data_IF_485338701737
#
_entry.id   IF_485338701737
#
_cell.length_a   1.000
_cell.length_b   1.000
_cell.length_c   1.000
_cell.angle_alpha   90.00
_cell.angle_beta   90.00
_cell.angle_gamma   90.00
#
_symmetry.space_group_name_H-M   'P 1'
#
loop_
_entity.id
_entity.type
_entity.pdbx_description
1 polymer ?
#
# COMPACT_ATOMS: atom_id res chain seq x y z
N UNK A 1 10.95 24.38 -0.65
CA UNK A 1 10.05 24.58 0.13
C UNK A 1 8.53 23.33 -1.40
N UNK A 2 8.32 23.63 -2.37
CA UNK A 2 8.13 22.94 -3.09
C UNK A 2 8.54 21.50 -3.67
N UNK A 3 9.66 21.13 -3.61
CA UNK A 3 10.81 20.18 -3.83
C UNK A 3 10.50 19.50 -2.26
N UNK A 4 10.86 19.32 -1.07
CA UNK A 4 9.76 18.73 -0.02
C UNK A 4 8.80 18.32 0.17
N UNK A 5 7.42 18.91 -0.37
CA UNK A 5 6.20 18.96 -0.18
C UNK A 5 6.35 17.42 -1.58
N UNK A 6 6.94 17.81 -2.79
CA UNK A 6 6.74 16.27 -3.60
C UNK A 6 7.38 15.23 -3.16
N UNK A 7 8.58 15.09 -2.47
CA UNK A 7 9.79 14.31 -1.61
C UNK A 7 8.47 13.69 -0.69
N UNK A 8 8.09 14.79 0.12
CA UNK A 8 7.75 13.82 1.26
C UNK A 8 6.10 13.05 0.84
N UNK A 9 5.37 13.58 -0.38
CA UNK A 9 4.50 12.88 -0.99
C UNK A 9 4.79 11.75 -1.68
N UNK A 10 6.01 11.45 -2.66
CA UNK A 10 6.43 10.26 -3.08
C UNK A 10 6.85 9.35 -1.78
N UNK A 11 7.79 10.01 -0.83
CA UNK A 11 7.50 8.98 0.24
C UNK A 11 6.31 8.52 1.35
N UNK A 12 5.27 9.39 1.18
CA UNK A 12 4.09 9.01 1.60
C UNK A 12 3.72 8.04 1.12
N UNK A 13 3.35 8.25 -0.65
CA UNK A 13 3.04 7.32 -1.49
C UNK A 13 3.84 5.72 -0.75
N UNK A 14 5.16 5.23 -0.98
CA UNK A 14 5.69 4.48 -0.77
C UNK A 14 6.07 3.82 0.21
N UNK A 15 5.41 4.78 1.35
CA UNK A 15 5.42 4.22 2.60
C UNK A 15 3.64 3.15 2.64
N UNK A 16 2.47 3.81 2.18
CA UNK A 16 1.28 3.00 1.76
C UNK A 16 1.83 1.68 0.54
N UNK A 17 2.19 2.48 -0.60
CA UNK A 17 2.20 1.16 -1.57
C UNK A 17 3.52 0.07 -1.31
N UNK A 18 2.59 -0.96 -0.40
CA UNK A 18 3.22 -1.95 -0.24
C UNK A 18 2.03 -3.42 -0.95
N UNK A 19 2.47 -4.43 -0.21
CA UNK A 19 2.12 -5.80 -1.01
C UNK A 19 0.62 -6.11 -0.49
N UNK A 20 -0.28 -5.35 0.01
CA UNK A 20 -1.42 -5.76 -0.16
C UNK A 20 -1.94 -5.05 -1.38
N UNK A 21 -1.30 -3.59 -1.89
CA UNK A 21 -1.87 -2.85 -3.00
C UNK A 21 -1.54 -3.94 -4.11
N UNK A 22 -0.66 -4.59 -4.00
CA UNK A 22 -0.12 -5.60 -5.09
C UNK A 22 -0.86 -6.75 -5.46
N UNK A 23 -1.92 -6.89 -4.04
CA UNK A 23 -2.95 -8.03 -4.00
C UNK A 23 -4.26 -7.59 -4.45
N UNK A 24 -4.87 -6.78 -3.48
CA UNK A 24 -6.19 -6.22 -3.49
C UNK A 24 -6.47 -5.63 -5.15
N UNK A 25 -6.23 -4.59 -5.34
CA UNK A 25 -7.03 -3.78 -6.75
C UNK A 25 -7.03 -4.85 -7.70
N UNK A 26 -5.71 -5.49 -8.38
CA UNK A 26 -5.94 -6.93 -9.24
C UNK A 26 -6.98 -7.59 -9.35
N UNK A 27 -7.13 -8.70 -8.27
CA UNK A 27 -8.15 -9.60 -7.87
C UNK A 27 -9.59 -9.18 -7.70
N UNK A 28 -9.71 -7.81 -7.50
CA UNK A 28 -10.86 -6.73 -7.62
C UNK A 28 -11.62 -6.84 -8.89
N UNK A 29 -10.02 -5.92 -9.43
CA UNK A 29 -10.77 -6.04 -10.97
C UNK A 29 -10.79 -7.31 -11.76
N UNK A 30 -10.48 -8.55 -11.74
CA UNK A 30 -10.41 -9.62 -12.10
C UNK A 30 -11.58 -10.34 -11.05
N UNK A 31 -12.27 -9.77 -10.41
CA UNK A 31 -13.73 -10.62 -10.27
C UNK A 31 -14.46 -9.85 -10.43
N UNK A 32 -14.58 -8.59 -10.38
CA UNK A 32 -15.53 -7.29 -10.45
C UNK A 32 -15.87 -7.14 -11.65
N UNK A 33 -15.07 -7.51 -12.87
CA UNK A 33 -15.35 -7.71 -14.33
C UNK A 33 -15.80 -5.80 -14.36
N UNK A 34 -17.08 -6.11 -15.70
CA UNK A 34 -17.87 -4.86 -15.51
C UNK A 34 -18.16 -4.25 -14.60
N UNK A 35 -18.32 -4.51 -13.13
CA UNK A 35 -18.60 -3.79 -12.24
C UNK A 35 -17.39 -3.08 -11.38
N UNK A 36 -15.95 -3.37 -11.76
CA UNK A 36 -15.13 -2.70 -11.56
C UNK A 36 -14.84 -1.60 -10.71
N UNK A 37 -15.28 -0.55 -11.54
CA UNK A 37 -15.37 0.70 -11.65
C UNK A 37 -16.35 1.18 -10.34
N UNK A 38 -17.53 0.40 -9.69
CA UNK A 38 -18.15 0.81 -8.81
C UNK A 38 -17.26 -0.13 -7.48
N UNK A 39 -16.93 -1.08 -7.64
CA UNK A 39 -15.66 -1.75 -6.68
C UNK A 39 -14.50 -1.23 -6.39
N UNK A 40 -14.05 0.04 -7.42
CA UNK A 40 -12.82 0.52 -7.26
C UNK A 40 -13.22 2.03 -6.21
N UNK A 41 -14.26 2.15 -6.56
CA UNK A 41 -15.06 3.21 -5.60
C UNK A 41 -14.70 3.38 -4.60
N UNK A 42 -15.54 2.28 -4.04
CA UNK A 42 -15.80 1.57 -2.72
C UNK A 42 -14.44 1.48 -2.05
N UNK A 43 -12.82 0.73 -3.16
CA UNK A 43 -11.75 0.82 -2.53
C UNK A 43 -10.97 1.84 -2.50
N UNK A 44 -11.28 3.13 -3.39
CA UNK A 44 -10.63 4.24 -3.26
C UNK A 44 -11.22 4.72 -1.71
N UNK A 45 -12.42 4.66 -1.09
CA UNK A 45 -12.89 4.66 -0.20
C UNK A 45 -11.88 4.88 1.18
N UNK A 46 -11.95 3.13 1.33
CA UNK A 46 -11.29 2.78 2.50
C UNK A 46 -9.95 2.63 2.54
N UNK A 47 -9.28 2.44 1.03
CA UNK A 47 -7.86 2.10 0.70
C UNK A 47 -7.24 3.55 0.43
N UNK A 48 -7.89 4.80 -0.15
CA UNK A 48 -7.04 5.89 -0.34
C UNK A 48 -7.92 7.12 0.66
N UNK A 49 -8.67 7.38 0.30
CA UNK A 49 -9.49 8.65 1.50
C UNK A 49 -9.12 8.55 2.64
N UNK A 50 -10.02 7.43 3.24
CA UNK A 50 -9.64 7.26 4.89
C UNK A 50 -8.30 7.29 5.70
N UNK A 51 -7.18 6.65 4.79
CA UNK A 51 -5.67 6.98 5.16
C UNK A 51 -5.32 8.07 4.86
N UNK A 52 -5.75 8.90 3.91
CA UNK A 52 -5.52 10.46 3.91
C UNK A 52 -5.78 11.48 4.65
N UNK A 53 -7.06 11.15 5.09
CA UNK A 53 -7.65 11.84 6.24
C UNK A 53 -6.96 11.92 7.50
N UNK A 54 -6.83 10.19 7.27
CA UNK A 54 -6.26 9.73 9.06
C UNK A 54 -4.72 10.60 8.94
N UNK A 55 -4.06 10.60 8.03
CA UNK A 55 -2.65 11.29 8.10
C UNK A 55 -2.85 12.47 8.08
N UNK A 56 -3.76 13.68 7.81
CA UNK A 56 -4.15 15.00 8.06
C UNK A 56 -4.87 14.92 9.76
N UNK A 57 -5.28 14.22 9.64
CA UNK A 57 -6.03 14.46 11.64
C UNK A 57 -5.25 13.88 12.62
N UNK A 58 -4.06 13.18 12.53
CA UNK A 58 -3.48 12.79 13.47
C UNK A 58 -2.19 13.89 13.26
N UNK A 59 -1.59 14.07 11.87
CA UNK A 59 -0.83 15.48 12.06
C UNK A 59 -1.42 16.36 12.24
N UNK A 60 -2.47 16.87 12.93
CA UNK A 60 -3.02 17.72 13.77
C UNK A 60 -2.67 17.40 15.05
N UNK A 61 -2.28 16.39 15.89
CA UNK A 61 -1.90 15.99 17.11
C UNK A 61 -0.27 15.78 16.96
N UNK A 62 0.21 17.12 17.88
CA UNK A 62 1.66 17.29 17.86
C UNK A 62 2.40 15.57 18.19
N UNK A 63 1.53 14.72 19.05
CA UNK A 63 1.99 13.32 19.57
C UNK A 63 1.78 11.85 19.09
N UNK A 64 1.41 12.39 17.69
CA UNK A 64 0.84 10.77 16.93
C UNK A 64 -0.22 10.02 17.60
N UNK A 65 -0.31 8.72 17.75
CA UNK A 65 -1.18 8.10 17.81
C UNK A 65 -1.98 7.57 19.04
N UNK A 66 -0.37 7.45 19.94
CA UNK A 66 -0.77 7.72 21.29
C UNK A 66 -1.84 9.06 22.12
N UNK A 67 -1.66 10.12 21.59
CA UNK A 67 -2.26 10.81 21.88
C UNK A 67 -3.68 11.31 21.31
N UNK A 68 -3.90 10.39 20.76
CA UNK A 68 -5.14 10.55 20.00
C UNK A 68 -5.97 9.25 21.12
N UNK A 69 -5.74 8.49 21.30
CA UNK A 69 -5.97 7.32 22.42
C UNK A 69 -6.04 7.65 23.61
N UNK A 70 -5.01 8.91 24.34
CA UNK A 70 -5.24 9.65 25.57
C UNK A 70 -6.09 10.39 25.82
N UNK A 71 -7.05 10.98 24.62
CA UNK A 71 -8.23 11.43 24.93
C UNK A 71 -9.28 10.74 25.45
N UNK A 72 -9.28 9.38 25.88
CA UNK A 72 -10.37 8.59 26.11
C UNK A 72 -9.39 7.90 27.49
N UNK A 73 -8.51 7.34 27.32
CA UNK A 73 -7.91 6.99 28.67
C UNK A 73 -6.29 6.71 28.84
N UNK A 74 -5.60 7.36 29.17
CA UNK A 74 -4.08 7.40 29.16
C UNK A 74 -3.67 5.42 28.75
N UNK A 75 -4.03 5.01 29.59
CA UNK A 75 -4.20 3.59 29.51
C UNK A 75 -4.77 2.84 27.89
N UNK A 76 -5.79 3.58 27.82
CA UNK A 76 -6.28 2.93 26.49
C UNK A 76 -5.39 3.55 25.11
N UNK A 77 -4.73 4.81 25.26
CA UNK A 77 -3.63 5.16 24.52
C UNK A 77 -2.41 4.66 23.98
N UNK A 78 -2.12 3.93 25.02
CA UNK A 78 -0.86 3.43 25.36
C UNK A 78 -0.87 1.65 24.69
N UNK A 79 -1.95 1.24 25.09
CA UNK A 79 -2.09 -0.25 24.63
C UNK A 79 -2.88 0.02 22.94
N UNK A 80 -3.28 0.82 22.71
CA UNK A 80 -4.38 1.03 21.08
C UNK A 80 -2.72 1.49 20.31
N UNK A 81 -1.67 2.24 20.72
CA UNK A 81 -0.59 2.73 20.17
C UNK A 81 0.62 1.21 20.00
N UNK A 82 0.57 0.60 20.85
CA UNK A 82 0.83 -0.90 21.26
C UNK A 82 0.67 -2.14 20.06
N UNK A 83 -0.76 -1.93 19.90
CA UNK A 83 -1.79 -3.13 19.16
C UNK A 83 -1.05 -2.41 17.89
N UNK A 84 -1.47 -0.90 17.45
CA UNK A 84 -1.27 -0.29 16.38
C UNK A 84 0.26 -0.97 15.88
N UNK A 85 0.96 -0.87 16.19
CA UNK A 85 2.58 -0.64 16.45
C UNK A 85 3.40 -2.02 16.28
N UNK A 86 2.32 -3.03 16.64
CA UNK A 86 2.38 -4.37 16.33
C UNK A 86 1.70 -5.54 15.25
N UNK A 87 0.86 -4.61 15.23
CA UNK A 87 0.09 -5.38 13.82
C UNK A 87 0.70 -4.52 12.38
N UNK A 88 1.09 -3.32 12.23
CA UNK A 88 2.02 -2.80 11.69
C UNK A 88 2.99 -3.55 11.07
N UNK A 89 3.82 -3.80 12.56
CA UNK A 89 5.27 -4.78 12.48
C UNK A 89 4.75 -6.18 12.62
N UNK A 90 5.48 -6.71 13.60
CA UNK A 90 5.75 -8.15 14.06
C UNK A 90 4.06 -9.10 13.28
N UNK A 91 2.89 -8.71 13.21
CA UNK A 91 1.90 -9.77 13.31
C UNK A 91 1.37 -9.47 12.05
N UNK A 92 1.39 -8.17 11.11
CA UNK A 92 0.48 -8.60 10.14
C UNK A 92 1.14 -8.04 8.61
N UNK A 93 1.88 -6.42 8.98
CA UNK A 93 2.17 -5.97 7.66
C UNK A 93 3.54 -6.10 7.51
N UNK A 94 4.42 -7.06 8.12
CA UNK A 94 6.15 -7.21 7.71
C UNK A 94 5.89 -8.57 7.32
N UNK A 95 4.88 -9.83 7.91
CA UNK A 95 4.72 -11.12 7.08
C UNK A 95 4.07 -11.26 6.03
N UNK A 96 3.04 -10.10 6.05
CA UNK A 96 2.58 -10.04 4.48
C UNK A 96 3.18 -9.84 3.37
N UNK A 97 4.45 -8.48 3.56
CA UNK A 97 5.28 -8.12 2.78
C UNK A 97 6.16 -9.14 2.24
N UNK A 98 7.17 -10.08 3.33
CA UNK A 98 7.83 -11.04 3.05
C UNK A 98 7.27 -12.03 2.27
N UNK A 99 5.99 -12.29 2.40
CA UNK A 99 4.87 -13.61 1.96
C UNK A 99 4.93 -12.87 0.34
N UNK A 100 4.87 -12.06 -0.03
CA UNK A 100 4.27 -11.14 -0.95
C UNK A 100 5.71 -11.09 -1.75
N UNK A 101 7.22 -11.40 -1.29
CA UNK A 101 8.00 -10.77 -2.26
C UNK A 101 8.53 -12.50 -2.35
N UNK A 102 8.21 -13.44 -1.28
CA UNK A 102 8.47 -14.99 -1.85
C UNK A 102 7.25 -15.50 -3.07
N UNK A 103 6.35 -15.05 -2.94
CA UNK A 103 5.61 -15.32 -4.09
C UNK A 103 5.75 -15.24 -5.40
N UNK A 104 6.36 -13.70 -5.53
CA UNK A 104 6.14 -13.12 -6.83
C UNK A 104 7.96 -13.14 -7.31
N UNK A 105 9.20 -13.15 -6.11
CA UNK A 105 10.52 -13.38 -6.20
C UNK A 105 10.97 -14.41 -6.59
N UNK A 106 10.01 -15.70 -5.81
CA UNK A 106 10.57 -17.23 -6.15
C UNK A 106 9.89 -18.26 -6.73
N UNK A 107 8.83 -17.48 -7.52
CA UNK A 107 7.64 -18.40 -8.58
C UNK A 107 8.42 -19.07 -9.72
N UNK A 108 9.49 -17.73 -10.46
CA UNK A 108 10.40 -18.56 -11.66
C UNK A 108 11.96 -19.04 -11.45
N UNK A 109 12.21 -18.72 -10.16
CA UNK A 109 13.31 -19.25 -9.36
C UNK A 109 13.77 -20.35 -8.67
N UNK A 110 13.06 -20.67 -7.95
CA UNK A 110 12.59 -22.27 -7.37
C UNK A 110 11.37 -23.11 -8.22
N UNK A 111 11.71 -24.42 -8.43
CA UNK A 111 11.29 -25.45 -8.96
C UNK A 111 10.00 -25.82 -8.35
N UNK A 112 10.22 -25.72 -6.53
CA UNK A 112 9.45 -26.58 -5.89
C UNK A 112 9.46 -25.29 -5.01
N UNK A 113 8.17 -24.89 -4.41
CA UNK A 113 7.26 -23.97 -3.29
C UNK A 113 6.72 -24.79 -2.12
N UNK A 114 7.29 -24.81 -0.86
CA UNK A 114 7.22 -25.79 -0.29
C UNK A 114 6.83 -24.99 1.49
N UNK A 115 6.44 -25.23 2.45
CA UNK A 115 6.99 -24.77 3.39
C UNK A 115 8.13 -24.37 3.96
N UNK A 116 9.48 -25.62 3.84
CA UNK A 116 10.85 -25.75 3.90
C UNK A 116 11.41 -24.18 3.24
N UNK A 117 10.84 -23.90 1.34
CA UNK A 117 11.70 -23.03 0.92
C UNK A 117 11.29 -21.56 1.24
N UNK A 118 9.84 -21.47 1.88
CA UNK A 118 9.54 -20.76 2.54
C UNK A 118 10.11 -20.01 3.63
N UNK A 119 9.93 -20.78 5.01
CA UNK A 119 11.20 -20.44 5.79
C UNK A 119 12.71 -19.97 5.74
N UNK A 120 13.11 -20.82 4.53
CA UNK A 120 14.43 -20.47 4.35
C UNK A 120 14.67 -18.70 3.62
N UNK A 121 13.60 -18.69 2.63
CA UNK A 121 13.47 -17.39 1.53
C UNK A 121 13.28 -16.71 3.35
N UNK A 122 12.65 -16.55 3.99
CA UNK A 122 12.23 -15.62 4.97
C UNK A 122 13.14 -15.69 5.59
N UNK A 123 14.15 -16.43 6.20
CA UNK A 123 14.94 -16.12 7.14
C UNK A 123 16.40 -14.96 6.16
N UNK A 124 16.44 -15.39 5.33
CA UNK A 124 17.44 -14.64 3.95
C UNK A 124 16.83 -13.05 4.19
N UNK A 125 15.25 -13.22 3.60
CA UNK A 125 14.67 -11.87 3.20
C UNK A 125 15.13 -11.24 5.14
N UNK A 126 14.59 -11.49 6.00
CA UNK A 126 14.77 -10.99 7.71
C UNK A 126 16.09 -10.91 7.56
N UNK A 127 17.13 -11.37 7.91
CA UNK A 127 18.80 -11.14 7.72
C UNK A 127 19.04 -10.08 6.85
N UNK A 128 18.79 -9.87 5.75
CA UNK A 128 18.90 -8.52 4.53
C UNK A 128 18.27 -7.49 5.00
N UNK A 129 17.16 -8.00 5.58
CA UNK A 129 16.04 -6.19 5.79
C UNK A 129 16.62 -6.16 7.39
N UNK A 130 17.25 -6.99 8.61
CA UNK A 130 17.87 -6.32 9.78
C UNK A 130 19.02 -5.74 9.38
N UNK A 131 20.22 -6.45 8.72
CA UNK A 131 21.55 -5.97 7.96
C UNK A 131 20.96 -4.25 7.53
N UNK A 132 19.99 -4.13 6.13
CA UNK A 132 19.82 -2.78 6.13
C UNK A 132 19.20 -1.97 6.54
N UNK A 133 18.70 -2.50 8.01
CA UNK A 133 17.78 -1.16 8.75
C UNK A 133 19.05 -0.92 10.25
N UNK A 134 19.86 -1.38 10.28
CA UNK A 134 21.46 -1.11 11.19
C UNK A 134 22.02 0.29 10.17
N UNK A 135 21.51 1.08 9.53
CA UNK A 135 22.10 2.21 8.70
C UNK A 135 20.71 2.92 8.21
N UNK A 136 19.95 3.32 9.15
CA UNK A 136 18.34 4.20 9.22
C UNK A 136 18.66 5.76 7.96
N UNK A 137 19.80 5.81 8.24
CA UNK A 137 19.80 7.05 7.45
C UNK A 137 20.01 6.77 5.71
N UNK A 138 20.14 5.52 5.63
CA UNK A 138 20.60 5.20 4.16
C UNK A 138 18.93 4.98 3.64
N UNK A 139 18.44 4.19 4.49
CA UNK A 139 17.43 3.57 4.18
C UNK A 139 16.12 4.84 3.66
N UNK A 140 15.56 6.06 4.80
CA UNK A 140 15.01 7.16 4.69
C UNK A 140 15.54 7.63 2.68
N UNK A 141 16.56 8.20 2.78
CA UNK A 141 17.20 8.59 1.46
C UNK A 141 17.11 7.55 0.51
N UNK A 142 17.13 6.29 0.40
CA UNK A 142 16.80 5.39 -0.83
C UNK A 142 15.56 5.01 -1.14
N UNK A 143 14.82 5.05 -0.09
CA UNK A 143 13.08 4.53 -0.41
C UNK A 143 12.16 5.30 -1.39
N UNK A 144 13.12 6.79 -1.20
CA UNK A 144 11.98 7.79 -1.58
C UNK A 144 12.93 7.99 -3.19
N UNK A 145 13.91 8.35 -3.38
CA UNK A 145 14.53 8.90 -4.41
C UNK A 145 15.06 7.29 -5.43
N UNK A 146 15.03 6.02 -4.99
CA UNK A 146 15.07 5.15 -5.69
C UNK A 146 14.65 4.16 -5.96
N UNK A 147 13.97 3.52 -4.98
CA UNK A 147 12.64 2.26 -5.11
C UNK A 147 11.54 2.39 -5.42
N UNK A 148 11.79 4.02 -5.13
CA UNK A 148 9.79 4.44 -5.05
C UNK A 148 9.66 4.88 -6.89
N UNK A 149 10.71 5.42 -7.54
CA UNK A 149 10.22 5.81 -8.87
C UNK A 149 10.95 4.18 -9.71
N UNK A 150 11.41 3.57 -9.58
CA UNK A 150 11.34 2.42 -9.75
C UNK A 150 10.26 1.32 -10.19
N UNK A 151 9.62 1.56 -8.93
CA UNK A 151 8.55 0.53 -8.53
C UNK A 151 7.44 1.61 -9.74
N UNK A 152 7.19 2.77 -9.16
CA UNK A 152 6.19 3.22 -10.33
C UNK A 152 6.62 3.15 -11.77
N UNK A 153 7.44 3.21 -12.20
CA UNK A 153 7.78 2.91 -13.60
C UNK A 153 7.78 1.42 -14.16
N UNK A 154 8.01 0.58 -12.72
CA UNK A 154 7.71 -1.01 -13.42
C UNK A 154 6.14 -0.82 -13.65
N UNK A 155 5.67 -0.86 -12.50
CA UNK A 155 3.96 -0.80 -12.34
C UNK A 155 3.42 -0.09 -13.67
N UNK A 156 3.84 1.05 -13.96
CA UNK A 156 3.65 2.06 -15.10
C UNK A 156 3.90 1.24 -16.77
N UNK A 157 5.06 0.43 -17.09
CA UNK A 157 5.16 0.22 -17.90
C UNK A 157 3.91 -1.29 -18.70
N UNK A 158 3.43 -2.58 -17.06
CA UNK A 158 3.07 -3.23 -17.04
C UNK A 158 1.25 -2.53 -16.98
N UNK A 159 1.01 -1.74 -16.69
CA UNK A 159 0.06 -1.12 -16.56
C UNK A 159 -0.38 -0.51 -18.22
N UNK A 160 0.46 -0.23 -18.39
CA UNK A 160 0.70 0.14 -19.75
C UNK A 160 0.52 -0.61 -21.28
N UNK A 161 1.26 -1.53 -21.02
CA UNK A 161 1.35 -2.97 -22.11
C UNK A 161 -0.09 -3.48 -21.94
N UNK A 162 -0.95 -3.87 -20.80
CA UNK A 162 -1.75 -4.54 -21.04
C UNK A 162 -3.00 -3.81 -21.14
N UNK A 163 -3.35 -2.43 -21.33
CA UNK A 163 -4.69 -1.22 -21.52
C UNK A 163 -3.86 -1.07 -23.27
N UNK A 164 -2.86 -1.04 -23.50
CA UNK A 164 -2.66 -1.15 -24.97
C UNK A 164 -3.24 -2.59 -25.74
N UNK A 165 -2.80 -3.93 -25.12
CA UNK A 165 -2.88 -5.18 -25.39
C UNK A 165 -3.87 -6.17 -25.03
N UNK A 166 -5.32 -5.96 -24.21
CA UNK A 166 -6.09 -6.63 -23.38
C UNK A 166 -6.20 -7.98 -23.86
N UNK A 167 -6.20 -8.69 -22.59
CA UNK A 167 -6.32 -10.31 -23.48
C UNK A 167 -7.76 -10.46 -23.61
N UNK A 168 -8.71 -10.32 -22.35
CA UNK A 168 -10.29 -10.52 -23.11
C UNK A 168 -10.74 -8.73 -22.70
N UNK A 169 -11.92 -8.76 -23.34
CA UNK A 169 -13.02 -8.06 -22.91
C UNK A 169 -13.05 -8.10 -21.45
N UNK A 170 -13.88 -6.96 -20.50
CA UNK A 170 -14.18 -7.15 -19.10
C UNK A 170 -15.14 -8.19 -19.33
N UNK A 171 -15.14 -9.43 -18.18
CA UNK A 171 -15.95 -10.21 -17.93
C UNK A 171 -17.22 -9.69 -17.42
N UNK A 172 -17.98 -11.11 -17.08
CA UNK A 172 -18.80 -10.78 -16.18
C UNK A 172 -18.88 -10.76 -14.58
N UNK A 173 -19.57 -9.61 -13.83
CA UNK A 173 -19.02 -9.64 -12.46
C UNK A 173 -19.31 -11.34 -11.75
N UNK A 174 -18.48 -11.74 -10.72
CA UNK A 174 -18.87 -12.63 -9.62
C UNK A 174 -18.86 -12.15 -8.88
N UNK A 175 -19.39 -13.35 -7.59
CA UNK A 175 -19.45 -14.04 -6.52
C UNK A 175 -20.34 -12.35 -5.91
N UNK A 176 -19.88 -11.79 -4.32
CA UNK A 176 -19.95 -10.32 -4.32
C UNK A 176 -19.91 -9.18 -4.53
N UNK A 177 -19.47 -9.19 -6.17
CA UNK A 177 -19.38 -8.50 -6.85
C UNK A 177 -20.60 -7.93 -7.53
N UNK A 178 -21.59 -9.20 -8.04
CA UNK A 178 -22.92 -9.32 -8.88
C UNK A 178 -23.86 -8.16 -7.96
N UNK A 179 -24.21 -8.59 -6.59
CA UNK A 179 -24.99 -7.86 -5.76
C UNK A 179 -24.81 -6.18 -5.42
N UNK A 180 -23.36 -6.51 -4.56
CA UNK A 180 -22.58 -5.79 -3.71
C UNK A 180 -21.15 -4.82 -3.96
N UNK A 181 -21.32 -4.48 -5.68
CA UNK A 181 -20.21 -4.20 -5.79
C UNK A 181 -18.91 -3.28 -5.04
N UNK A 182 -20.30 -1.77 -4.49
CA UNK A 182 -19.57 -0.99 -3.80
C UNK A 182 -18.73 -1.75 -2.24
N UNK A 183 -20.11 -2.03 -1.32
CA UNK A 183 -19.19 -2.56 -0.20
C UNK A 183 -18.40 -3.43 -0.13
N UNK A 184 -18.34 -4.57 -1.22
CA UNK A 184 -17.28 -5.62 -1.39
C UNK A 184 -15.74 -4.60 -1.83
N UNK A 185 -15.98 -3.82 -2.61
CA UNK A 185 -14.59 -3.26 -2.82
C UNK A 185 -14.20 -2.12 -1.41
N UNK A 186 -15.50 -1.36 -1.26
CA UNK A 186 -14.75 -0.81 0.64
C UNK A 186 -14.07 -1.74 1.57
N UNK A 187 -14.68 -3.53 1.85
CA UNK A 187 -14.13 -4.11 2.53
C UNK A 187 -12.31 -4.61 1.95
N UNK A 188 -12.52 -4.50 0.10
CA UNK A 188 -11.01 -4.56 0.04
C UNK A 188 -10.43 -3.80 0.67
N UNK A 189 -10.81 -2.09 0.65
CA UNK A 189 -9.36 -1.44 0.57
C UNK A 189 -9.37 -1.06 1.94
N UNK A 190 -10.35 -1.91 2.88
CA UNK A 190 -10.49 -1.87 4.67
C UNK A 190 -8.96 -3.00 4.53
N UNK A 191 -9.22 -4.04 4.05
CA UNK A 191 -8.38 -4.82 4.22
C UNK A 191 -6.70 -4.88 3.32
N UNK A 192 -6.33 -4.01 2.81
CA UNK A 192 -5.86 -3.33 2.67
C UNK A 192 -4.28 -2.61 3.91
N UNK A 193 -4.92 -2.89 5.02
CA UNK A 193 -4.65 -2.31 6.60
C UNK A 193 -3.67 -0.55 6.67
N UNK A 194 -4.17 -0.04 4.81
CA UNK A 194 -3.35 1.33 5.15
C UNK A 194 -4.20 2.55 6.02
N UNK A 195 -5.02 1.87 6.29
CA UNK A 195 -6.11 3.20 7.75
C UNK A 195 -5.21 2.99 8.99
N UNK A 196 -4.85 1.51 9.12
CA UNK A 196 -4.15 1.06 10.48
C UNK A 196 -2.66 1.65 10.28
N UNK A 197 -2.04 1.60 8.92
CA UNK A 197 -0.78 2.35 9.14
C UNK A 197 -0.77 3.86 8.96
N UNK A 198 -1.66 4.42 8.45
CA UNK A 198 -1.66 5.92 8.46
C UNK A 198 -1.55 6.54 9.77
N UNK A 199 -2.15 6.06 10.81
CA UNK A 199 -1.88 6.24 11.99
C UNK A 199 -0.46 6.41 12.14
N UNK A 200 0.40 5.25 12.27
CA UNK A 200 1.86 5.48 12.28
C UNK A 200 2.93 6.09 11.19
N UNK A 201 2.34 6.41 9.92
CA UNK A 201 3.35 7.09 8.78
C UNK A 201 2.82 8.33 9.23
N UNK A 202 2.00 8.53 9.82
CA UNK A 202 1.54 10.11 9.83
C UNK A 202 2.18 10.63 10.72
N UNK A 203 3.09 10.16 11.51
CA UNK A 203 3.87 10.75 12.54
C UNK A 203 5.45 10.76 12.24
N UNK A 204 5.54 9.88 11.22
CA UNK A 204 6.85 9.81 10.26
C UNK A 204 7.14 11.14 9.46
N UNK A 205 5.89 11.25 8.44
CA UNK A 205 5.97 12.88 7.98
C UNK A 205 5.79 13.87 8.69
N UNK A 206 5.03 14.16 9.95
CA UNK A 206 5.45 15.29 10.38
C UNK A 206 6.64 15.07 11.37
N UNK A 207 7.20 14.29 11.77
CA UNK A 207 8.39 14.42 12.38
C UNK A 207 9.65 14.69 11.05
N UNK A 208 9.65 14.46 10.21
CA UNK A 208 10.33 14.57 8.82
C UNK A 208 10.08 15.78 8.50
N UNK A 209 8.97 16.12 8.79
CA UNK A 209 9.18 18.12 8.69
C UNK A 209 9.87 18.85 9.83
N UNK A 210 9.89 18.84 11.13
CA UNK A 210 10.31 18.88 12.35
C UNK A 210 11.49 18.76 11.91
N UNK A 211 12.32 17.97 11.41
CA UNK A 211 13.53 17.40 11.47
C UNK A 211 14.30 18.69 10.47
N UNK A 212 13.33 18.94 9.41
CA UNK A 212 14.02 20.24 8.57
C UNK A 212 13.72 21.66 9.28
N UNK A 213 13.83 21.97 10.14
CA UNK A 213 13.63 22.71 10.84
C UNK A 213 12.21 23.71 10.91
N UNK A 214 11.25 23.16 10.47
CA UNK A 214 9.72 23.31 10.35
C UNK A 214 9.39 23.41 12.40
N UNK A 215 9.25 24.61 12.09
CA UNK A 215 8.20 24.29 13.89
C UNK A 215 7.01 24.97 13.55
N UNK A 216 6.51 25.59 12.64
CA UNK A 216 5.01 26.43 12.77
C UNK A 216 4.32 25.06 11.96
N UNK A 217 3.24 24.73 13.41
CA UNK A 217 2.26 23.73 13.11
C UNK A 217 1.58 23.77 12.05
N UNK A 218 1.10 25.38 11.26
CA UNK A 218 -0.09 25.59 10.38
C UNK A 218 1.16 25.16 8.96
N UNK A 219 2.12 25.64 9.23
CA UNK A 219 2.43 25.18 7.99
C UNK A 219 3.13 23.95 7.65
N UNK A 220 3.31 23.12 8.70
CA UNK A 220 3.25 21.43 8.95
C UNK A 220 1.59 21.08 8.12
N UNK A 221 1.14 21.09 9.04
CA UNK A 221 -0.57 20.53 8.33
C UNK A 221 -0.91 20.72 6.98
N UNK A 222 -0.21 22.32 6.54
CA UNK A 222 -0.49 22.88 5.03
C UNK A 222 0.16 21.77 4.27
N UNK A 223 1.44 21.42 4.38
CA UNK A 223 2.45 20.75 3.66
C UNK A 223 2.04 18.96 3.83
N UNK A 224 1.20 18.59 5.47
CA UNK A 224 1.07 16.88 4.92
C UNK A 224 -0.07 16.74 4.36
N UNK A 225 -0.89 17.90 4.23
CA UNK A 225 -2.14 18.12 3.44
C UNK A 225 -2.08 18.25 1.36
N UNK A 226 -0.83 19.23 1.48
CA UNK A 226 -0.55 19.00 -0.02
C UNK A 226 0.24 17.02 -0.57
N UNK A 227 1.45 17.12 0.54
CA UNK A 227 2.06 15.71 0.38
C UNK A 227 1.21 14.59 0.58
N UNK A 228 0.07 14.44 1.20
CA UNK A 228 -0.68 13.19 1.49
C UNK A 228 -1.50 13.62 -0.01
N UNK A 229 -2.30 14.68 -0.60
CA UNK A 229 -2.95 14.31 -1.67
C UNK A 229 -1.85 14.03 -2.96
N UNK A 230 -0.68 14.14 -3.09
CA UNK A 230 0.19 14.06 -4.32
C UNK A 230 0.21 12.34 -3.91
N UNK A 231 0.29 11.95 -2.55
CA UNK A 231 -0.23 10.19 -2.86
C UNK A 231 -1.14 9.93 -2.77
N UNK A 232 -2.28 9.98 -2.46
CA UNK A 232 -3.34 9.89 -2.51
C UNK A 232 -3.79 10.20 -3.83
N UNK A 233 -3.72 10.99 -5.02
CA UNK A 233 -3.72 10.75 -6.46
C UNK A 233 -2.59 9.66 -7.11
N UNK A 234 -1.29 9.71 -6.49
CA UNK A 234 -0.43 8.27 -7.34
C UNK A 234 -1.28 7.23 -6.39
N UNK A 235 -1.64 6.66 -5.36
CA UNK A 235 -2.18 5.54 -4.88
C UNK A 235 -3.77 5.22 -6.16
N UNK A 236 -4.46 6.56 -5.88
CA UNK A 236 -5.36 6.32 -6.83
C UNK A 236 -5.18 5.71 -8.39
N UNK A 237 -4.60 6.44 -8.99
CA UNK A 237 -4.15 6.54 -10.32
C UNK A 237 -3.18 5.17 -10.44
N UNK A 238 -2.49 4.32 -10.01
CA UNK A 238 -2.12 3.35 -9.71
C UNK A 238 -2.88 1.77 -9.56
N UNK A 239 -3.71 2.29 -8.73
CA UNK A 239 -4.96 1.08 -8.27
C UNK A 239 -6.06 1.22 -9.16
N UNK A 240 -6.60 2.02 -10.00
CA UNK A 240 -7.18 1.75 -10.94
C UNK A 240 -6.54 1.07 -11.85
N UNK A 241 -5.36 1.36 -12.23
CA UNK A 241 -4.58 0.66 -13.78
C UNK A 241 -4.55 -1.01 -13.17
N UNK A 242 -4.18 -1.36 -12.23
CA UNK A 242 -4.18 -2.34 -11.44
C UNK A 242 -5.07 -3.18 -11.48
N UNK A 243 -6.37 -2.83 -11.29
CA UNK A 243 -8.01 -3.36 -11.18
C UNK A 243 -8.49 -3.20 -12.81
N UNK A 244 -7.48 -2.82 -13.62
CA UNK A 244 -7.89 -2.58 -15.43
C UNK A 244 -6.97 -4.11 -15.49
N UNK A 245 -6.02 -3.71 -15.44
CA UNK A 245 -4.81 -5.53 -15.34
C UNK A 245 -5.82 -6.63 -15.39
N UNK A 246 -6.20 -6.47 -14.21
CA UNK A 246 -6.66 -7.71 -13.74
C UNK A 246 -8.00 -8.09 -14.12
N UNK A 247 -9.16 -6.60 -14.33
CA UNK A 247 -10.17 -7.32 -14.83
C UNK A 247 -10.24 -7.37 -16.56
N UNK A 248 -9.09 -6.87 -17.37
CA UNK A 248 -8.84 -7.26 -18.77
C UNK A 248 -7.72 -8.58 -18.95
N UNK A 249 -7.62 -9.54 -17.98
CA UNK A 249 -7.11 -10.64 -17.72
C UNK A 249 -7.91 -12.02 -18.32
N UNK A 250 -7.69 -12.79 -18.80
CA UNK A 250 -8.49 -13.89 -18.90
C UNK A 250 -9.03 -14.87 -17.98
N UNK A 251 -10.07 -15.25 -17.70
CA UNK A 251 -11.22 -15.40 -16.95
C UNK A 251 -10.14 -16.99 -16.26
N UNK A 252 -9.24 -16.53 -15.51
CA UNK A 252 -8.25 -17.92 -14.92
C UNK A 252 -8.83 -18.19 -13.17
N UNK A 253 -8.37 -19.23 -13.13
CA UNK A 253 -8.26 -19.53 -11.59
C UNK A 253 -7.44 -19.35 -10.82
N UNK A 254 -6.79 -17.84 -10.87
CA UNK A 254 -5.85 -16.94 -9.74
C UNK A 254 -6.12 -16.74 -8.38
N UNK A 255 -5.68 -17.13 -7.70
CA UNK A 255 -5.37 -17.62 -6.03
C UNK A 255 -5.22 -16.06 -5.33
N UNK A 256 -4.62 -14.78 -6.23
CA UNK A 256 -4.89 -14.01 -5.41
C UNK A 256 -4.09 -12.69 -6.61
N UNK A 257 -4.25 -11.53 -6.37
CA UNK A 257 -3.41 -10.82 -7.34
C UNK A 257 -2.22 -9.98 -8.04
N UNK A 258 -1.37 -10.59 -7.19
CA UNK A 258 0.08 -11.63 -7.54
C UNK A 258 0.10 -12.58 -8.46
N UNK A 259 -1.03 -13.49 -8.47
CA UNK A 259 -0.59 -14.52 -9.72
C UNK A 259 -1.02 -13.94 -10.74
N UNK A 260 -2.47 -12.89 -10.35
CA UNK A 260 -2.81 -11.65 -12.10
C UNK A 260 -1.53 -11.15 -12.75
N UNK A 261 -0.79 -10.51 -11.53
CA UNK A 261 0.22 -9.69 -11.77
C UNK A 261 1.60 -10.71 -12.70
N UNK A 262 1.81 -11.83 -11.95
CA UNK A 262 3.05 -12.21 -12.71
C UNK A 262 2.31 -12.86 -13.62
N UNK A 263 1.38 -13.22 -14.05
CA UNK A 263 1.10 -13.98 -15.49
C UNK A 263 0.84 -13.23 -16.38
N UNK A 264 0.81 -11.41 -16.09
CA UNK A 264 1.28 -10.62 -17.07
C UNK A 264 2.44 -9.81 -17.40
N UNK A 265 2.92 -10.46 -15.91
CA UNK A 265 4.68 -9.75 -16.31
C UNK A 265 4.68 -10.63 -17.55
N UNK A 266 4.42 -12.17 -17.84
CA UNK A 266 5.32 -12.69 -18.99
C UNK A 266 4.99 -13.28 -19.64
N UNK A 267 4.28 -11.81 -20.48
CA UNK A 267 3.70 -12.29 -21.70
C UNK A 267 4.09 -10.87 -22.41
#
# INVERSE_FOLDING_TARGET
>A
MKKQVIISGLMLFSLFFGAGNLIFPPMLGHTAGQNMWIGMLGFALTGILLPFITVIVVAFYDEGVESVGNRIHPWFGFIFAVVIYMSIGAFYGIPRAANVAYEIGTRHILPVHNQWTLIIFAAIFFAIVYWISLNPSKIVDNLGKLLTPLLLLMVALLSIAVIFNPESALSAPKDKYITHPFISGSLEGYFTMDLVAALAFSVVIVNGYKFKGLTDRMKILKYVCFSGLIAAILLGMIYFALAYVGASTAPGNFKDGTDILTYNSLR
#
